data_IF_408536768134
#
_entry.id   IF_408536768134
#
_cell.length_a   1.000
_cell.length_b   1.000
_cell.length_c   1.000
_cell.angle_alpha   90.00
_cell.angle_beta   90.00
_cell.angle_gamma   90.00
#
_symmetry.space_group_name_H-M   'P 1'
#
loop_
_entity.id
_entity.type
_entity.pdbx_description
1 polymer ?
#
# COMPACT_ATOMS: atom_id res chain seq x y z
N UNK A 1 -12.63 10.42 -11.61
CA UNK A 1 -14.18 10.48 -12.36
C UNK A 1 -14.42 9.04 -11.72
N UNK A 2 -14.80 9.00 -10.20
CA UNK A 2 -15.57 7.94 -9.24
C UNK A 2 -16.33 7.37 -11.17
N UNK A 3 -17.30 7.82 -11.24
CA UNK A 3 -18.50 7.67 -12.35
C UNK A 3 -17.90 6.78 -13.57
N UNK A 4 -16.56 6.88 -14.25
CA UNK A 4 -16.27 6.48 -15.22
C UNK A 4 -15.79 4.57 -15.26
N UNK A 5 -15.77 4.39 -13.81
CA UNK A 5 -15.77 3.13 -13.27
C UNK A 5 -17.09 2.46 -12.83
N UNK A 6 -18.30 2.67 -13.27
CA UNK A 6 -19.58 1.89 -12.61
C UNK A 6 -19.27 1.81 -13.97
N UNK A 7 -20.83 0.39 -13.77
CA UNK A 7 -21.67 -0.20 -15.22
C UNK A 7 -22.54 -0.23 -14.49
N UNK A 8 -24.02 0.02 -14.88
CA UNK A 8 -25.07 -0.07 -14.39
C UNK A 8 -25.21 -1.53 -15.31
N UNK A 9 -26.44 -2.45 -14.43
CA UNK A 9 -26.77 -3.50 -14.59
C UNK A 9 -28.52 -3.45 -14.87
N UNK A 10 -28.86 -4.15 -15.58
CA UNK A 10 -30.47 -4.52 -15.80
C UNK A 10 -30.68 -5.87 -15.47
N UNK A 11 -31.62 -6.22 -14.77
CA UNK A 11 -31.82 -7.73 -14.20
C UNK A 11 -33.04 -7.67 -14.29
N UNK A 12 -33.86 -8.59 -15.11
CA UNK A 12 -35.23 -9.19 -14.96
C UNK A 12 -35.55 -10.63 -14.44
N UNK A 13 -36.41 -10.97 -13.56
CA UNK A 13 -36.84 -12.02 -13.01
C UNK A 13 -37.06 -13.00 -14.20
N UNK A 14 -37.47 -12.56 -14.79
CA UNK A 14 -38.00 -13.92 -16.49
C UNK A 14 -36.90 -14.20 -17.14
N UNK A 15 -35.49 -13.85 -16.49
CA UNK A 15 -34.38 -13.89 -17.54
C UNK A 15 -33.34 -14.45 -16.75
N UNK A 16 -33.55 -14.01 -15.30
CA UNK A 16 -32.61 -14.54 -14.35
C UNK A 16 -33.35 -15.89 -13.33
N UNK A 17 -34.13 -15.98 -13.37
CA UNK A 17 -34.94 -16.70 -12.53
C UNK A 17 -35.20 -16.14 -11.20
N UNK A 18 -36.25 -16.48 -10.61
CA UNK A 18 -37.22 -16.17 -9.11
C UNK A 18 -35.99 -16.44 -8.18
N UNK A 19 -35.45 -17.47 -7.83
CA UNK A 19 -34.34 -17.79 -6.80
C UNK A 19 -32.95 -16.63 -7.17
N UNK A 20 -32.70 -16.31 -8.37
CA UNK A 20 -31.51 -15.50 -8.19
C UNK A 20 -32.07 -14.21 -8.35
N UNK A 21 -32.99 -13.62 -8.38
CA UNK A 21 -33.70 -12.08 -8.47
C UNK A 21 -34.13 -12.11 -6.91
N UNK A 22 -34.54 -13.20 -6.44
CA UNK A 22 -34.91 -13.34 -4.84
C UNK A 22 -33.55 -12.76 -3.92
N UNK A 23 -32.38 -13.63 -4.02
CA UNK A 23 -30.64 -13.32 -3.73
C UNK A 23 -30.57 -11.95 -3.89
N UNK A 24 -30.79 -11.59 -5.24
CA UNK A 24 -30.12 -9.71 -5.14
C UNK A 24 -31.25 -9.06 -4.72
N UNK A 25 -32.58 -9.19 -4.53
CA UNK A 25 -33.25 -8.11 -3.57
C UNK A 25 -32.84 -8.24 -2.00
N UNK A 26 -31.58 -9.15 -1.90
CA UNK A 26 -31.36 -9.48 -0.10
C UNK A 26 -29.92 -8.62 -0.52
N UNK A 27 -29.44 -8.12 -1.61
CA UNK A 27 -28.16 -7.67 -1.82
C UNK A 27 -28.21 -6.60 -0.96
N UNK A 28 -26.70 -6.29 -0.59
CA UNK A 28 -26.75 -4.92 0.30
C UNK A 28 -25.29 -3.81 -0.34
N UNK A 29 -25.07 -3.00 -0.28
CA UNK A 29 -23.88 -1.98 -0.85
C UNK A 29 -22.51 -3.04 -0.24
N UNK A 30 -21.77 -3.14 -1.12
CA UNK A 30 -20.58 -3.57 -0.66
C UNK A 30 -20.54 -5.46 -0.87
N UNK A 31 -21.43 -5.82 -1.81
CA UNK A 31 -21.91 -7.48 -1.92
C UNK A 31 -20.83 -7.42 -3.03
N UNK A 32 -20.37 -8.22 -3.11
CA UNK A 32 -19.39 -8.44 -4.64
C UNK A 32 -20.29 -10.12 -5.49
N UNK A 33 -20.81 -9.33 -6.96
CA UNK A 33 -21.71 -10.06 -7.06
C UNK A 33 -20.73 -10.81 -8.61
N UNK A 34 -20.94 -12.05 -9.33
CA UNK A 34 -20.64 -12.42 -10.21
C UNK A 34 -22.12 -11.60 -11.51
N UNK A 35 -21.97 -11.49 -12.46
CA UNK A 35 -23.38 -11.40 -13.60
C UNK A 35 -22.69 -11.60 -14.90
N UNK A 36 -23.37 -12.37 -15.50
CA UNK A 36 -23.10 -13.18 -16.51
C UNK A 36 -23.98 -12.39 -17.63
N UNK A 37 -23.72 -11.59 -18.89
CA UNK A 37 -24.63 -11.16 -20.07
C UNK A 37 -24.54 -10.40 -20.80
N UNK A 38 -24.82 -9.64 -21.53
CA UNK A 38 -24.63 -8.93 -23.18
C UNK A 38 -24.78 -7.59 -22.85
N UNK A 39 -23.64 -6.92 -23.31
CA UNK A 39 -23.45 -5.33 -23.41
C UNK A 39 -24.31 -4.44 -24.20
N UNK A 40 -25.47 -3.56 -23.91
CA UNK A 40 -26.13 -2.77 -24.63
C UNK A 40 -26.29 -1.50 -24.10
N UNK A 41 -26.43 -0.59 -25.43
CA UNK A 41 -26.60 0.96 -24.98
C UNK A 41 -27.98 0.74 -24.43
N UNK A 42 -28.63 1.76 -23.44
CA UNK A 42 -30.07 2.52 -23.12
C UNK A 42 -30.08 3.65 -23.99
N UNK A 43 -31.61 3.42 -23.82
CA UNK A 43 -32.22 4.70 -24.67
C UNK A 43 -31.40 5.72 -24.33
N UNK A 44 -30.98 6.25 -23.39
CA UNK A 44 -30.31 7.06 -22.90
C UNK A 44 -28.74 7.62 -23.17
N UNK A 45 -28.41 6.36 -24.00
CA UNK A 45 -27.03 6.44 -24.55
C UNK A 45 -26.15 5.91 -23.29
N UNK A 46 -26.60 5.08 -22.41
CA UNK A 46 -25.29 4.35 -21.36
C UNK A 46 -25.32 2.97 -21.81
N UNK A 47 -23.86 2.89 -21.73
CA UNK A 47 -23.42 1.42 -21.94
C UNK A 47 -23.82 0.72 -20.34
N UNK A 48 -24.78 -0.38 -20.59
CA UNK A 48 -25.21 -1.77 -19.58
C UNK A 48 -25.17 -2.84 -19.76
N UNK A 49 -25.02 -3.45 -18.93
CA UNK A 49 -24.98 -4.81 -19.30
C UNK A 49 -26.33 -5.42 -18.46
N UNK A 50 -27.02 -6.45 -20.08
CA UNK A 50 -28.33 -7.41 -19.66
C UNK A 50 -27.90 -8.46 -19.16
N UNK A 51 -28.33 -8.86 -17.58
CA UNK A 51 -27.89 -10.02 -17.08
C UNK A 51 -28.98 -10.73 -17.72
N UNK A 52 -27.98 -12.37 -17.81
CA UNK A 52 -28.75 -13.40 -18.32
C UNK A 52 -28.47 -14.54 -16.83
N UNK A 53 -27.34 -14.39 -16.20
CA UNK A 53 -27.30 -15.02 -14.74
C UNK A 53 -26.64 -13.83 -13.50
N UNK A 54 -27.22 -14.34 -12.38
CA UNK A 54 -26.89 -13.63 -11.34
C UNK A 54 -26.26 -14.35 -10.03
N UNK A 55 -25.28 -14.44 -9.83
CA UNK A 55 -24.41 -14.92 -8.56
C UNK A 55 -24.13 -14.07 -7.44
N UNK A 56 -24.30 -14.28 -6.24
CA UNK A 56 -23.15 -13.53 -5.22
C UNK A 56 -22.53 -14.56 -4.47
N UNK A 57 -21.33 -13.65 -5.23
CA UNK A 57 -20.24 -14.24 -4.64
C UNK A 57 -19.44 -13.64 -3.62
N UNK A 58 -19.64 -13.01 -2.74
CA UNK A 58 -19.38 -13.01 -1.44
C UNK A 58 -20.31 -11.90 -0.93
N UNK A 59 -20.91 -11.50 0.22
CA UNK A 59 -21.35 -11.30 1.22
C UNK A 59 -20.77 -9.89 2.24
N UNK A 60 -20.79 -8.95 2.03
CA UNK A 60 -20.55 -7.39 2.73
C UNK A 60 -21.50 -7.52 4.52
N UNK A 61 -21.00 -7.92 5.33
CA UNK A 61 -21.43 -8.56 6.70
C UNK A 61 -21.54 -6.66 7.62
N UNK A 62 -20.56 -6.09 7.21
CA UNK A 62 -20.17 -4.90 7.47
C UNK A 62 -21.09 -3.76 7.22
N UNK A 63 -21.77 -3.21 6.90
CA UNK A 63 -22.02 -1.80 6.15
C UNK A 63 -21.24 -0.92 5.69
N UNK A 64 -20.95 -0.63 4.72
CA UNK A 64 -19.95 0.46 4.53
C UNK A 64 -20.25 1.63 4.68
N UNK A 65 -19.42 2.58 5.08
CA UNK A 65 -19.55 4.22 5.64
C UNK A 65 -20.41 4.70 4.27
N UNK A 66 -21.29 5.84 4.86
CA UNK A 66 -21.92 6.03 3.66
C UNK A 66 -21.22 6.95 2.39
N UNK A 67 -21.69 6.86 1.34
CA UNK A 67 -20.91 6.69 -0.04
C UNK A 67 -20.60 8.69 -0.38
N UNK A 68 -21.44 9.53 -0.18
CA UNK A 68 -21.92 10.90 -0.22
C UNK A 68 -20.40 11.28 0.71
N UNK A 69 -20.15 10.73 1.71
CA UNK A 69 -19.91 11.64 3.32
C UNK A 69 -18.39 10.75 3.03
N UNK A 70 -18.04 10.10 2.46
CA UNK A 70 -16.73 8.89 2.60
C UNK A 70 -16.79 8.91 3.78
N UNK A 71 -15.46 8.03 4.22
CA UNK A 71 -14.83 8.37 5.35
C UNK A 71 -13.64 9.29 6.08
N UNK A 72 -14.71 10.20 7.10
CA UNK A 72 -13.97 11.74 7.16
C UNK A 72 -13.19 11.22 8.69
N UNK A 73 -13.22 10.63 9.26
CA UNK A 73 -12.78 10.77 10.71
C UNK A 73 -11.35 9.95 10.37
N UNK A 74 -10.04 11.08 10.97
CA UNK A 74 -8.71 10.42 10.06
C UNK A 74 -7.85 9.58 11.23
N UNK A 75 -8.40 8.79 12.11
CA UNK A 75 -7.82 8.28 12.77
C UNK A 75 -8.34 6.79 12.61
N UNK A 76 -9.73 6.45 12.34
CA UNK A 76 -10.25 5.54 11.50
C UNK A 76 -9.62 5.56 10.01
N UNK A 77 -9.68 6.23 9.21
CA UNK A 77 -8.43 6.26 8.03
C UNK A 77 -7.47 5.55 7.76
N UNK A 78 -6.49 5.71 8.65
CA UNK A 78 -5.01 5.54 9.26
C UNK A 78 -5.13 3.65 9.46
N UNK A 79 -6.17 3.74 10.73
CA UNK A 79 -6.54 2.00 11.19
C UNK A 79 -7.06 1.17 10.72
N UNK A 80 -8.38 2.00 9.50
CA UNK A 80 -8.22 0.93 8.58
C UNK A 80 -8.76 1.14 7.12
N UNK A 81 -7.21 1.21 6.87
CA UNK A 81 -6.64 2.05 5.08
C UNK A 81 -8.01 0.97 4.51
N UNK A 82 -8.10 0.03 4.48
CA UNK A 82 -9.00 -0.78 3.00
C UNK A 82 -10.15 -0.10 3.06
N UNK A 83 -11.10 0.21 4.02
CA UNK A 83 -12.06 0.97 4.09
C UNK A 83 -11.80 2.37 3.90
N UNK A 84 -10.63 3.33 3.80
CA UNK A 84 -10.83 4.49 3.00
C UNK A 84 -10.67 4.39 2.24
N UNK A 85 -9.69 3.30 1.29
CA UNK A 85 -9.38 2.80 0.18
C UNK A 85 -10.50 2.71 -0.77
N UNK A 86 -11.72 2.07 -0.07
CA UNK A 86 -13.09 2.01 -0.74
C UNK A 86 -13.74 3.31 -0.82
N UNK A 87 -13.83 3.89 0.25
CA UNK A 87 -15.23 5.10 0.61
C UNK A 87 -14.18 6.47 -0.22
N UNK A 88 -12.84 6.86 -0.05
CA UNK A 88 -12.22 8.08 -0.39
C UNK A 88 -11.67 7.20 -1.72
N UNK A 89 -12.02 7.44 -3.42
CA UNK A 89 -10.68 6.64 -4.03
C UNK A 89 -9.47 7.65 -4.76
N UNK A 90 -9.68 8.39 -4.39
CA UNK A 90 -8.67 9.41 -4.50
C UNK A 90 -7.36 9.25 -3.86
N UNK A 91 -7.63 8.42 -2.54
CA UNK A 91 -6.50 8.25 -1.57
C UNK A 91 -5.46 7.02 -2.59
N UNK A 92 -6.16 6.24 -3.73
CA UNK A 92 -5.44 5.37 -4.22
C UNK A 92 -4.55 5.66 -5.14
N UNK A 93 -4.69 7.25 -5.69
CA UNK A 93 -3.76 7.50 -6.74
C UNK A 93 -2.37 8.61 -5.65
N UNK A 94 -2.57 8.59 -3.98
CA UNK A 94 -1.70 9.08 -3.41
C UNK A 94 -0.46 7.55 -3.58
N UNK A 95 -1.03 6.45 -3.04
CA UNK A 95 -0.01 5.25 -3.31
C UNK A 95 0.22 4.94 -4.33
N UNK A 96 -0.46 5.25 -6.02
CA UNK A 96 0.45 5.05 -7.08
C UNK A 96 1.61 5.86 -7.05
N UNK A 97 1.06 6.83 -6.83
CA UNK A 97 2.14 8.19 -6.68
C UNK A 97 3.46 7.31 -5.56
N UNK A 98 3.12 7.22 -4.67
CA UNK A 98 4.74 6.83 -3.97
C UNK A 98 5.25 5.80 -4.53
N UNK A 99 4.65 4.84 -5.07
CA UNK A 99 5.17 3.22 -6.15
C UNK A 99 6.03 3.83 -6.88
N UNK A 100 5.44 5.19 -7.68
CA UNK A 100 6.16 5.47 -8.88
C UNK A 100 7.77 6.80 -8.65
N UNK A 101 7.05 7.27 -7.58
CA UNK A 101 8.31 7.71 -6.69
C UNK A 101 9.64 7.10 -6.98
N UNK A 102 9.21 6.03 -5.91
CA UNK A 102 10.37 4.76 -5.01
C UNK A 102 10.75 4.39 -6.47
N UNK A 103 9.80 3.78 -7.45
CA UNK A 103 10.58 3.04 -9.20
C UNK A 103 11.46 4.14 -9.39
N UNK A 104 10.88 5.69 -9.65
CA UNK A 104 11.90 6.72 -10.09
C UNK A 104 13.07 6.74 -9.36
N UNK A 105 13.49 6.49 -8.48
CA UNK A 105 14.29 6.61 -7.64
C UNK A 105 14.98 5.76 -7.98
N UNK A 106 15.02 4.72 -8.20
CA UNK A 106 15.91 3.42 -8.20
C UNK A 106 16.62 3.42 -9.59
N UNK A 107 15.49 3.79 -10.60
CA UNK A 107 15.78 4.00 -12.13
C UNK A 107 17.24 5.44 -12.08
N UNK A 108 16.98 5.86 -11.40
CA UNK A 108 17.91 6.75 -11.56
C UNK A 108 19.33 6.59 -10.87
N UNK A 109 19.03 5.77 -9.73
CA UNK A 109 20.64 5.56 -8.95
C UNK A 109 20.90 4.52 -9.97
N UNK A 110 20.23 3.47 -10.48
CA UNK A 110 20.43 1.97 -11.09
C UNK A 110 21.47 3.00 -12.84
N UNK A 111 20.80 3.54 -13.20
CA UNK A 111 21.41 4.52 -14.48
C UNK A 111 22.45 5.41 -14.25
N UNK A 112 23.23 5.36 -12.53
CA UNK A 112 23.93 6.17 -12.54
C UNK A 112 25.14 5.63 -11.80
N UNK A 113 24.94 3.97 -11.90
CA UNK A 113 25.61 2.93 -11.38
C UNK A 113 25.69 2.88 -10.09
N UNK A 114 24.86 3.09 -9.43
CA UNK A 114 24.83 2.41 -8.19
C UNK A 114 23.98 1.31 -7.60
N UNK A 115 24.76 0.41 -6.75
CA UNK A 115 24.07 -0.95 -6.71
C UNK A 115 22.51 -1.08 -5.39
N UNK A 116 21.67 -1.55 -5.78
CA UNK A 116 20.93 -1.65 -4.22
C UNK A 116 20.75 -2.80 -3.75
N UNK A 117 21.02 -2.53 -2.20
CA UNK A 117 21.31 -3.49 -1.51
C UNK A 117 20.73 -3.84 -0.40
N UNK A 118 20.66 -4.99 0.33
CA UNK A 118 19.46 -4.88 1.85
C UNK A 118 20.64 -5.47 2.84
N UNK A 119 20.16 -4.46 3.78
CA UNK A 119 21.29 -4.94 4.68
C UNK A 119 20.23 -5.39 5.78
N UNK A 120 20.92 -6.09 7.50
CA UNK A 120 20.82 -6.66 8.38
C UNK A 120 19.62 -5.24 9.19
N UNK A 121 18.19 -5.57 9.29
CA UNK A 121 17.52 -4.85 10.37
C UNK A 121 17.64 -5.23 11.61
N UNK A 122 18.21 -6.61 12.35
CA UNK A 122 18.75 -6.75 13.66
C UNK A 122 19.70 -6.51 13.71
N UNK A 123 19.89 -5.54 14.69
CA UNK A 123 21.65 -5.37 15.05
C UNK A 123 21.93 -5.55 16.39
N UNK A 124 23.44 -5.99 16.59
CA UNK A 124 23.87 -5.70 18.29
C UNK A 124 24.22 -4.31 18.44
N UNK A 125 24.48 -3.41 17.42
CA UNK A 125 24.56 -2.17 18.06
C UNK A 125 23.59 -1.05 16.83
N UNK A 126 23.25 -0.54 17.22
CA UNK A 126 22.36 0.55 16.73
C UNK A 126 23.23 1.73 16.49
N UNK A 127 23.43 2.42 15.28
CA UNK A 127 24.14 3.64 15.32
C UNK A 127 24.14 4.36 13.69
N UNK A 128 24.83 5.15 13.27
CA UNK A 128 24.24 6.07 12.23
C UNK A 128 23.35 7.17 12.71
N UNK A 129 22.85 7.72 13.64
CA UNK A 129 21.82 8.19 13.71
C UNK A 129 21.93 8.90 15.99
N UNK A 130 20.97 9.59 15.85
CA UNK A 130 20.76 9.94 17.76
C UNK A 130 19.64 9.48 17.97
N UNK A 131 19.05 8.31 17.94
CA UNK A 131 17.54 7.99 18.20
C UNK A 131 17.79 6.54 19.18
N UNK A 132 16.80 6.43 19.77
CA UNK A 132 16.20 5.51 20.76
C UNK A 132 15.74 4.26 19.64
N UNK A 133 16.76 2.84 19.66
CA UNK A 133 16.53 1.67 19.04
C UNK A 133 15.24 1.20 20.16
N UNK A 134 14.13 0.84 19.22
CA UNK A 134 14.02 -0.63 19.70
C UNK A 134 14.73 -2.10 20.12
N UNK A 135 14.26 -2.24 21.18
CA UNK A 135 14.87 -3.84 21.77
C UNK A 135 14.23 -4.97 21.66
N UNK A 136 15.08 -6.38 21.10
CA UNK A 136 14.31 -7.57 21.52
C UNK A 136 15.45 -8.66 21.44
N UNK A 137 14.88 -9.73 21.83
CA UNK A 137 15.49 -10.69 21.94
C UNK A 137 15.98 -11.96 20.62
N UNK A 138 16.76 -12.13 20.64
CA UNK A 138 17.54 -13.50 19.57
C UNK A 138 17.27 -14.64 20.34
N UNK A 139 16.36 -15.06 20.66
CA UNK A 139 16.55 -16.95 21.46
C UNK A 139 17.01 -17.69 20.55
N UNK A 140 17.43 -17.71 19.65
CA UNK A 140 18.91 -18.35 18.58
C UNK A 140 20.19 -18.93 19.28
N UNK A 141 20.04 -17.48 19.72
CA UNK A 141 21.71 -17.18 20.23
C UNK A 141 21.77 -16.46 21.72
N UNK A 142 20.38 -16.79 22.28
CA UNK A 142 20.79 -16.09 23.55
C UNK A 142 21.10 -14.32 23.49
N UNK A 143 20.61 -13.70 23.10
CA UNK A 143 21.30 -12.44 22.47
C UNK A 143 20.12 -11.59 22.73
N UNK A 144 20.67 -9.69 23.61
CA UNK A 144 19.92 -8.98 22.87
C UNK A 144 20.31 -8.33 22.08
N UNK A 145 19.29 -8.34 20.90
CA UNK A 145 19.79 -7.30 19.77
C UNK A 145 18.30 -6.06 19.20
N UNK A 146 18.98 -5.52 18.70
CA UNK A 146 18.30 -4.11 18.50
C UNK A 146 17.62 -4.19 16.83
N UNK A 147 16.64 -3.35 16.67
CA UNK A 147 16.11 -2.66 15.36
C UNK A 147 17.15 -1.49 15.06
N UNK A 148 17.95 -1.38 13.21
CA UNK A 148 18.55 -0.20 13.14
C UNK A 148 17.05 0.88 12.94
N UNK A 149 18.32 1.88 13.45
CA UNK A 149 17.93 3.40 13.63
C UNK A 149 18.82 3.92 12.10
N UNK A 150 19.08 3.45 11.58
CA UNK A 150 19.84 4.06 10.11
C UNK A 150 20.33 2.94 9.35
N UNK A 151 20.51 3.36 8.29
CA UNK A 151 20.91 1.71 7.32
C UNK A 151 22.88 2.41 7.31
N UNK A 152 23.47 3.46 7.37
CA UNK A 152 24.63 4.19 7.64
C UNK A 152 25.92 3.14 7.68
N UNK A 153 25.53 2.48 8.79
CA UNK A 153 26.56 1.72 9.26
C UNK A 153 27.47 0.39 8.23
N UNK A 154 26.38 -0.69 7.70
CA UNK A 154 26.63 -1.23 6.77
C UNK A 154 26.83 -0.96 5.46
N UNK A 155 26.87 0.03 5.00
CA UNK A 155 26.70 0.54 3.49
C UNK A 155 27.98 1.42 3.86
N UNK A 156 28.51 1.87 4.42
CA UNK A 156 29.93 1.92 4.82
C UNK A 156 30.33 0.87 5.08
N UNK A 157 30.10 0.07 5.66
CA UNK A 157 31.21 -1.39 5.63
C UNK A 157 31.37 -1.66 3.86
N UNK A 158 30.03 -2.04 3.29
CA UNK A 158 30.07 -2.62 1.90
C UNK A 158 31.39 -1.95 1.01
N UNK A 159 31.10 -0.14 1.31
CA UNK A 159 32.07 0.48 0.79
C UNK A 159 33.91 0.07 0.83
N UNK A 160 33.99 0.12 2.46
CA UNK A 160 35.20 -0.63 2.43
C UNK A 160 35.71 -1.73 1.92
N UNK A 161 34.68 -2.48 1.92
CA UNK A 161 34.21 -4.02 1.02
C UNK A 161 35.05 -4.18 -0.65
N UNK A 162 35.05 -2.59 -0.79
CA UNK A 162 35.13 -2.40 -2.63
C UNK A 162 33.75 -2.14 -3.46
N UNK A 163 32.34 -2.48 -2.89
CA UNK A 163 31.22 -1.67 -3.49
C UNK A 163 31.02 -0.15 -3.80
N UNK A 164 31.76 0.56 -4.46
CA UNK A 164 32.24 1.68 -4.72
C UNK A 164 30.47 3.03 -4.99
N UNK A 165 29.66 2.20 -5.11
CA UNK A 165 28.42 2.83 -4.96
C UNK A 165 27.09 2.02 -4.85
N UNK A 166 26.64 2.28 -3.90
CA UNK A 166 25.47 1.56 -3.03
C UNK A 166 24.74 2.17 -2.93
N UNK A 167 23.06 1.71 -2.69
CA UNK A 167 22.08 2.53 -1.62
C UNK A 167 20.94 1.43 -1.33
N UNK A 168 20.33 1.87 -0.45
CA UNK A 168 19.22 1.03 0.04
C UNK A 168 18.28 1.86 0.54
N UNK A 169 16.69 1.32 0.35
CA UNK A 169 15.56 2.07 0.37
C UNK A 169 15.20 0.93 1.35
N UNK A 170 15.18 1.04 2.75
CA UNK A 170 14.96 0.29 3.90
C UNK A 170 13.98 1.15 4.70
N UNK A 171 13.43 -0.16 5.76
CA UNK A 171 13.01 0.34 6.78
C UNK A 171 13.69 0.65 7.91
N UNK A 172 13.64 1.49 8.59
CA UNK A 172 14.43 1.88 10.11
C UNK A 172 13.28 2.18 11.07
N UNK A 173 13.70 2.35 11.93
CA UNK A 173 12.67 2.25 13.69
C UNK A 173 13.54 3.05 14.34
N UNK A 174 12.39 3.67 15.05
CA UNK A 174 13.13 4.90 15.87
C UNK A 174 12.18 4.81 17.18
N UNK A 175 12.62 4.31 18.85
CA UNK A 175 11.55 4.06 19.51
C UNK A 175 11.63 5.43 20.90
N UNK A 176 11.23 6.80 19.68
CA UNK A 176 10.34 7.51 20.57
C UNK A 176 8.95 8.26 20.18
N UNK A 177 8.84 9.44 20.35
CA UNK A 177 7.51 10.14 20.44
C UNK A 177 6.94 10.06 18.83
N UNK A 178 5.72 9.79 19.09
CA UNK A 178 4.91 10.06 17.25
C UNK A 178 4.04 11.00 17.72
N UNK A 179 3.99 11.60 16.28
CA UNK A 179 3.30 12.68 16.00
C UNK A 179 2.68 12.43 14.93
N UNK A 180 2.50 13.64 14.13
CA UNK A 180 1.39 13.72 12.81
C UNK A 180 2.56 13.48 11.74
N UNK A 181 3.81 13.75 11.80
CA UNK A 181 5.20 13.42 11.25
C UNK A 181 5.98 12.30 11.38
N UNK A 182 6.25 11.95 12.78
CA UNK A 182 7.17 11.26 12.89
C UNK A 182 6.56 10.05 13.42
N UNK A 183 6.65 8.98 12.60
CA UNK A 183 6.21 7.77 12.92
C UNK A 183 7.73 6.26 13.73
N UNK A 184 7.30 5.61 14.39
CA UNK A 184 8.39 4.99 15.20
C UNK A 184 8.94 3.91 14.28
N UNK A 185 8.48 3.57 12.76
CA UNK A 185 8.85 2.82 11.86
C UNK A 185 8.72 3.65 10.52
N UNK A 186 9.81 4.39 9.55
CA UNK A 186 9.61 4.70 8.47
C UNK A 186 10.63 4.25 7.40
N UNK A 187 9.98 4.51 6.12
CA UNK A 187 11.34 4.37 5.11
C UNK A 187 12.17 5.32 4.90
N UNK A 188 13.29 4.82 4.74
CA UNK A 188 14.35 5.69 4.67
C UNK A 188 15.87 5.35 3.33
N UNK A 189 15.67 6.22 2.59
CA UNK A 189 17.31 5.72 1.53
C UNK A 189 18.15 6.64 2.29
N UNK A 190 19.35 6.09 2.09
CA UNK A 190 20.89 6.34 1.76
C UNK A 190 21.35 5.99 0.77
N UNK A 191 22.48 6.39 0.40
CA UNK A 191 23.37 5.99 -0.92
C UNK A 191 24.86 6.47 -0.25
N UNK A 192 25.55 6.02 -0.59
CA UNK A 192 27.38 6.34 -0.26
C UNK A 192 27.90 5.74 -1.38
N UNK A 193 28.86 7.02 -2.25
CA UNK A 193 30.22 6.52 -3.11
C UNK A 193 31.11 6.76 -2.63
N UNK A 194 32.05 6.13 -3.25
CA UNK A 194 33.68 6.60 -2.47
C UNK A 194 34.39 7.20 -3.73
N UNK A 195 35.56 8.23 -2.78
CA UNK A 195 36.11 8.81 -4.07
C UNK A 195 35.56 9.95 -4.22
N UNK A 196 34.56 10.32 -3.54
CA UNK A 196 33.65 11.65 -3.94
C UNK A 196 33.59 12.69 -2.65
N UNK A 197 33.22 13.94 -3.18
CA UNK A 197 33.04 14.74 -1.75
C UNK A 197 31.62 15.35 -1.67
N UNK A 198 31.09 15.20 -0.55
CA UNK A 198 30.06 15.89 -0.05
C UNK A 198 29.34 17.44 -0.96
N UNK A 199 30.41 18.41 -1.61
CA UNK A 199 30.43 19.26 -2.21
C UNK A 199 30.11 19.43 -3.64
N UNK A 200 29.71 17.73 -3.81
CA UNK A 200 29.52 18.57 -5.29
C UNK A 200 28.69 16.83 -5.50
#
# INVERSE_FOLDING_TARGET
DVYKRQVQVYLRMSEIGKEEFDDYKKGDIGDIVGIEGFVFRTKMGEISIHAQKFVLLSKSLLPLPEKWHGLKDQDTRYRQRYTDLICNPEVKDTFIKRSQIISSIRRYLDGQGFMEVETPMLVSNAGGAAARPFETHYNALDEDVKLRISLELYLKRLIVGGLERVYEIGRVFRNEGVDARHNPEFTLMELYQAYTCLLY
#
